data_IF_792658018825
#
_entry.id   IF_792658018825
#
_cell.length_a   1.000
_cell.length_b   1.000
_cell.length_c   1.000
_cell.angle_alpha   90.00
_cell.angle_beta   90.00
_cell.angle_gamma   90.00
#
_symmetry.space_group_name_H-M   'P 1'
#
loop_
_entity.id
_entity.type
_entity.pdbx_description
1 polymer ?
#
# COMPACT_ATOMS: atom_id res chain seq x y z
N UNK A 1 29.73 10.62 17.07
CA UNK A 1 28.71 10.35 17.45
C UNK A 1 27.02 10.32 16.58
N UNK A 2 26.08 9.44 16.86
CA UNK A 2 24.82 9.75 15.69
C UNK A 2 23.92 10.92 15.91
N UNK A 3 24.15 11.73 16.25
CA UNK A 3 23.50 13.19 17.12
C UNK A 3 22.52 13.54 15.76
N UNK A 4 23.87 13.36 14.76
CA UNK A 4 23.15 14.34 12.91
C UNK A 4 22.51 13.13 12.62
N UNK A 5 22.38 11.70 12.64
CA UNK A 5 21.63 10.90 11.86
C UNK A 5 20.13 10.96 12.62
N UNK A 6 19.96 11.06 13.74
CA UNK A 6 18.94 11.43 14.72
C UNK A 6 18.23 12.65 14.02
N UNK A 7 18.93 13.72 14.07
CA UNK A 7 18.39 15.20 13.21
C UNK A 7 18.02 15.62 12.19
N UNK A 8 18.60 14.37 11.01
CA UNK A 8 18.61 14.16 9.79
C UNK A 8 17.18 13.58 9.89
N UNK A 9 16.98 12.09 10.52
CA UNK A 9 15.41 11.76 10.61
C UNK A 9 15.01 12.21 10.99
N UNK A 10 14.77 12.93 11.90
CA UNK A 10 13.71 14.00 12.89
C UNK A 10 13.21 14.73 12.15
N UNK A 11 14.18 15.91 11.33
CA UNK A 11 13.99 17.06 10.24
C UNK A 11 12.86 15.83 8.90
N UNK A 12 12.83 14.56 8.74
CA UNK A 12 12.74 13.75 7.89
C UNK A 12 10.97 13.43 8.26
N UNK A 13 11.30 13.36 9.79
CA UNK A 13 9.52 12.65 10.72
C UNK A 13 8.65 13.95 10.52
N UNK A 14 9.59 15.23 10.92
CA UNK A 14 8.55 16.26 11.54
C UNK A 14 8.27 17.02 10.35
N UNK A 15 9.34 17.59 9.10
CA UNK A 15 9.36 18.49 8.49
C UNK A 15 8.60 18.38 6.67
N UNK A 16 8.86 16.87 6.59
CA UNK A 16 8.80 16.80 5.18
C UNK A 16 9.73 17.34 3.90
N UNK A 17 10.72 17.65 4.74
CA UNK A 17 11.71 18.52 3.68
C UNK A 17 12.71 17.36 3.10
N UNK A 18 12.02 16.60 1.88
CA UNK A 18 12.87 15.99 1.57
C UNK A 18 14.03 16.47 0.67
N UNK A 19 13.78 17.62 0.43
CA UNK A 19 15.43 18.21 -0.70
C UNK A 19 16.41 18.38 0.61
N UNK A 20 16.40 18.66 2.07
CA UNK A 20 17.36 18.70 3.01
C UNK A 20 17.51 17.00 2.96
N UNK A 21 16.77 16.35 3.70
CA UNK A 21 17.12 15.31 3.42
C UNK A 21 18.32 14.12 2.57
N UNK A 22 17.68 14.73 1.19
CA UNK A 22 18.62 13.90 0.17
C UNK A 22 19.74 14.80 0.01
N UNK A 23 20.11 16.43 0.18
CA UNK A 23 20.88 16.84 0.21
C UNK A 23 22.27 16.62 1.51
N UNK A 24 21.37 16.19 2.57
CA UNK A 24 22.47 15.56 3.57
C UNK A 24 22.90 14.27 3.55
N UNK A 25 21.87 13.85 2.95
CA UNK A 25 22.54 12.03 2.38
C UNK A 25 23.49 12.41 1.08
N UNK A 26 23.25 12.97 0.13
CA UNK A 26 24.31 13.37 -0.51
C UNK A 26 25.74 13.66 0.20
N UNK A 27 25.53 14.81 1.10
CA UNK A 27 26.72 15.00 1.53
C UNK A 27 27.71 14.55 2.19
N UNK A 28 26.53 13.56 3.02
CA UNK A 28 27.27 11.92 3.64
C UNK A 28 27.56 10.94 3.03
N UNK A 29 27.24 10.54 2.22
CA UNK A 29 27.90 9.48 1.27
C UNK A 29 29.09 10.16 0.85
N UNK A 30 29.40 11.06 0.62
CA UNK A 30 30.31 11.87 -0.38
C UNK A 30 31.82 11.74 1.31
N UNK A 31 31.70 12.02 2.32
CA UNK A 31 31.94 11.59 3.51
C UNK A 31 32.34 10.45 4.24
N UNK A 32 31.82 9.52 3.84
CA UNK A 32 31.65 8.12 4.34
C UNK A 32 31.46 7.39 3.49
N UNK A 33 32.90 7.10 2.95
CA UNK A 33 33.35 6.43 1.77
C UNK A 33 34.03 5.24 2.81
N UNK A 34 34.09 5.28 3.85
CA UNK A 34 34.41 4.24 4.78
C UNK A 34 33.53 3.38 5.21
N UNK A 35 33.04 2.31 4.35
CA UNK A 35 33.09 1.00 4.80
C UNK A 35 31.41 1.01 5.95
N UNK A 36 30.47 1.51 5.66
CA UNK A 36 29.32 1.05 7.05
C UNK A 36 28.14 1.07 6.04
N UNK A 37 28.01 -0.28 5.62
CA UNK A 37 26.31 -0.34 4.63
C UNK A 37 25.00 -0.31 5.53
N UNK A 38 25.23 -0.75 6.97
CA UNK A 38 23.62 -0.68 7.43
C UNK A 38 23.49 1.16 7.79
N UNK A 39 24.55 1.63 7.98
CA UNK A 39 24.06 3.14 8.04
C UNK A 39 23.46 3.67 6.60
N UNK A 40 23.74 3.06 5.68
CA UNK A 40 23.11 3.92 4.39
C UNK A 40 21.87 3.03 4.30
N UNK A 41 21.63 1.95 4.18
CA UNK A 41 20.41 1.91 4.01
C UNK A 41 18.91 2.27 5.23
N UNK A 42 19.30 2.32 6.12
CA UNK A 42 18.56 2.99 7.16
C UNK A 42 18.41 4.77 6.51
N UNK A 43 19.17 5.25 6.19
CA UNK A 43 19.18 6.51 5.93
C UNK A 43 18.15 6.96 4.86
N UNK A 44 18.59 5.90 3.40
CA UNK A 44 17.41 6.16 2.16
C UNK A 44 16.74 5.63 2.53
N UNK A 45 16.03 4.35 3.82
CA UNK A 45 14.65 4.56 4.08
C UNK A 45 13.64 5.66 4.95
N UNK A 46 14.52 6.53 5.46
CA UNK A 46 14.09 7.61 5.68
C UNK A 46 13.70 8.57 4.96
N UNK A 47 14.66 8.47 3.81
CA UNK A 47 14.46 9.68 2.83
C UNK A 47 13.27 9.01 1.99
N UNK A 48 13.08 7.78 1.75
CA UNK A 48 12.02 7.50 0.97
C UNK A 48 10.62 7.56 1.80
N UNK A 49 10.79 7.30 3.40
CA UNK A 49 9.52 7.25 3.93
C UNK A 49 8.88 9.06 3.53
N UNK A 50 9.74 10.11 3.53
CA UNK A 50 9.98 11.47 3.50
C UNK A 50 9.57 11.67 2.38
N UNK A 51 9.73 11.41 1.16
CA UNK A 51 9.21 10.98 -0.27
C UNK A 51 7.83 10.64 -0.18
N UNK A 52 7.70 9.14 0.59
CA UNK A 52 6.45 9.08 0.75
C UNK A 52 5.15 10.43 1.37
N UNK A 53 5.64 10.58 2.30
CA UNK A 53 4.88 11.50 2.97
C UNK A 53 4.67 12.90 1.79
N UNK A 54 5.66 13.06 0.53
CA UNK A 54 5.00 14.36 0.09
C UNK A 54 5.24 14.00 -1.21
N UNK A 55 4.36 12.68 -1.35
CA UNK A 55 3.68 11.94 -2.79
C UNK A 55 4.91 11.98 -4.00
N UNK A 56 6.46 12.39 -3.14
CA UNK A 56 7.69 12.15 -4.64
C UNK A 56 7.84 11.33 -5.22
N UNK A 57 7.16 10.27 -5.48
CA UNK A 57 7.13 9.25 -6.30
C UNK A 57 7.99 8.64 -7.06
N UNK A 58 8.93 9.66 -7.72
CA UNK A 58 10.07 9.95 -8.57
C UNK A 58 10.91 9.77 -8.16
N UNK A 59 11.47 10.25 -6.87
CA UNK A 59 12.80 10.20 -5.75
C UNK A 59 12.36 8.88 -4.90
N UNK A 60 11.34 7.96 -4.49
CA UNK A 60 11.26 6.89 -3.92
C UNK A 60 11.44 6.06 -4.48
N UNK A 61 11.36 6.14 -5.70
CA UNK A 61 11.82 5.34 -7.34
C UNK A 61 13.19 5.49 -7.26
N UNK A 62 13.98 6.47 -7.65
CA UNK A 62 15.10 6.73 -7.67
C UNK A 62 15.91 6.15 -6.80
N UNK A 63 16.01 6.22 -5.22
CA UNK A 63 16.34 6.12 -4.30
C UNK A 63 16.15 4.86 -3.98
N UNK A 64 15.27 3.91 -4.14
CA UNK A 64 15.22 2.54 -3.94
C UNK A 64 16.05 1.61 -5.07
N UNK A 65 15.94 2.00 -6.60
CA UNK A 65 16.88 1.84 -7.12
C UNK A 65 18.25 1.96 -7.48
N UNK A 66 19.01 3.13 -6.29
CA UNK A 66 19.95 3.39 -6.17
C UNK A 66 20.67 2.53 -5.14
N UNK A 67 19.89 1.92 -3.96
CA UNK A 67 20.02 0.87 -3.11
C UNK A 67 20.40 -0.13 -4.00
N UNK A 68 19.33 -0.48 -4.57
CA UNK A 68 19.63 -1.69 -5.19
C UNK A 68 21.11 -1.59 -6.01
N UNK A 69 21.30 -1.11 -7.14
CA UNK A 69 22.44 -0.98 -7.88
C UNK A 69 23.90 -0.90 -7.07
N UNK A 70 23.54 -0.05 -5.81
CA UNK A 70 24.57 0.40 -4.59
C UNK A 70 25.07 -1.32 -3.53
N UNK A 71 24.27 -2.91 -4.52
CA UNK A 71 24.02 -3.74 -3.66
C UNK A 71 23.31 -3.88 -2.27
N UNK A 72 23.08 -2.40 -1.85
CA UNK A 72 22.37 -2.22 0.01
C UNK A 72 21.29 -3.05 -0.51
N UNK A 73 20.95 -4.02 1.20
CA UNK A 73 19.78 -4.37 1.29
C UNK A 73 18.13 -3.47 1.18
N UNK A 74 17.59 -3.65 0.27
CA UNK A 74 16.29 -3.53 0.01
C UNK A 74 15.29 -4.35 0.61
N UNK A 75 14.49 -3.95 1.40
CA UNK A 75 13.77 -4.65 2.46
C UNK A 75 11.95 -4.25 2.43
N UNK A 76 11.26 -4.59 2.70
CA UNK A 76 9.65 -4.80 2.68
C UNK A 76 9.62 -3.20 3.08
N UNK A 77 10.19 -2.42 3.76
CA UNK A 77 9.83 -1.12 3.88
C UNK A 77 10.05 0.39 2.83
N UNK A 78 11.36 -0.54 2.63
CA UNK A 78 11.76 0.22 0.74
C UNK A 78 10.87 0.32 0.17
N UNK A 79 10.14 -1.17 -0.22
CA UNK A 79 8.94 -1.01 -1.49
C UNK A 79 7.75 -0.31 -1.29
N UNK A 80 7.05 -0.59 0.45
CA UNK A 80 5.95 -0.52 0.83
C UNK A 80 5.69 1.07 0.71
N UNK A 81 7.16 1.83 1.07
CA UNK A 81 6.91 3.24 1.33
C UNK A 81 7.01 3.75 -0.43
N UNK A 82 7.98 3.21 -0.93
CA UNK A 82 7.74 3.62 -2.51
C UNK A 82 6.48 3.46 -2.93
N UNK A 83 6.22 2.01 -2.84
CA UNK A 83 4.45 1.95 -3.27
C UNK A 83 3.25 2.79 -2.67
N UNK A 84 3.20 3.35 -1.88
CA UNK A 84 2.46 4.35 -0.73
C UNK A 84 2.99 6.09 -1.60
N UNK A 85 4.47 5.97 -1.97
CA UNK A 85 4.41 7.45 -2.73
C UNK A 85 3.89 6.93 -3.89
N UNK A 86 3.41 6.14 -4.67
CA UNK A 86 2.64 6.27 -5.62
C UNK A 86 1.69 6.45 -6.18
N UNK A 87 1.06 5.77 -4.67
CA UNK A 87 -0.09 6.11 -4.47
C UNK A 87 -0.87 7.41 -4.38
N UNK A 88 0.03 8.05 -3.52
CA UNK A 88 0.13 9.14 -2.82
C UNK A 88 -0.25 10.14 -3.87
N UNK A 89 0.90 9.67 -5.05
CA UNK A 89 1.13 10.61 -6.22
C UNK A 89 0.34 9.81 -7.63
N UNK A 90 -0.50 9.17 -7.71
CA UNK A 90 -1.56 8.64 -8.21
C UNK A 90 -0.74 8.10 -9.60
N UNK A 91 0.02 7.43 -9.46
CA UNK A 91 0.67 6.62 -9.94
C UNK A 91 0.52 5.58 -10.41
N UNK A 92 -0.55 4.86 -10.69
CA UNK A 92 -0.58 3.45 -10.51
C UNK A 92 -0.06 2.48 -11.21
N UNK A 93 0.22 2.69 -12.53
CA UNK A 93 1.35 1.88 -13.26
C UNK A 93 2.30 2.22 -12.82
N UNK A 94 3.15 2.84 -12.09
CA UNK A 94 4.49 3.00 -11.23
C UNK A 94 4.40 2.02 -10.19
N UNK A 95 2.99 1.94 -9.29
CA UNK A 95 2.78 1.51 -8.19
C UNK A 95 3.06 -0.34 -8.20
N UNK A 96 2.04 -0.56 -9.58
CA UNK A 96 2.66 -2.14 -10.55
C UNK A 96 3.80 -2.49 -10.55
N UNK A 97 4.44 -1.67 -11.39
CA UNK A 97 6.02 -1.87 -11.87
C UNK A 97 6.89 -2.11 -10.53
N UNK A 98 6.66 -1.63 -9.86
CA UNK A 98 7.36 -1.65 -8.52
C UNK A 98 6.87 -3.01 -8.41
N UNK A 99 5.59 -3.34 -7.92
CA UNK A 99 5.23 -4.63 -7.35
C UNK A 99 5.79 -5.80 -8.27
N UNK A 100 5.90 -5.69 -9.62
CA UNK A 100 5.94 -6.70 -10.39
C UNK A 100 8.05 -6.55 -10.37
N UNK A 101 8.28 -5.97 -10.29
CA UNK A 101 10.11 -5.74 -9.97
C UNK A 101 10.30 -6.15 -8.57
N UNK A 102 9.03 -5.97 -7.28
CA UNK A 102 9.22 -7.25 -6.02
C UNK A 102 8.76 -8.14 -5.83
N UNK A 103 8.39 -8.68 -6.80
CA UNK A 103 8.03 -10.20 -7.12
C UNK A 103 9.51 -10.80 -7.45
N UNK A 104 10.24 -10.68 -7.47
CA UNK A 104 11.67 -11.05 -7.56
C UNK A 104 12.33 -11.71 -6.13
N UNK A 105 12.35 -11.00 -5.44
CA UNK A 105 12.42 -10.96 -4.12
C UNK A 105 11.36 -11.29 -2.78
N UNK A 106 12.05 -11.21 -1.27
CA UNK A 106 10.68 -11.52 -0.04
C UNK A 106 9.49 -10.60 -0.18
N UNK A 107 9.65 -9.52 -0.73
CA UNK A 107 8.86 -8.31 -0.44
C UNK A 107 7.60 -8.87 -1.60
N UNK A 108 7.82 -10.25 -2.41
CA UNK A 108 6.39 -11.13 -2.67
C UNK A 108 5.68 -11.41 -1.92
N UNK A 109 5.90 -11.34 -0.34
CA UNK A 109 5.10 -12.25 0.69
C UNK A 109 3.94 -10.70 1.38
N UNK A 110 4.59 -9.84 1.23
CA UNK A 110 4.09 -8.65 2.17
C UNK A 110 2.57 -8.10 1.58
N UNK A 111 1.76 -8.21 2.41
CA UNK A 111 -0.06 -7.86 2.30
C UNK A 111 0.46 -6.15 1.85
N UNK A 112 1.13 -5.93 2.59
CA UNK A 112 1.66 -4.37 2.49
C UNK A 112 1.95 -3.71 0.93
N UNK A 113 2.18 -4.24 0.86
CA UNK A 113 2.72 -3.61 -0.94
C UNK A 113 1.71 -4.11 -1.98
N UNK A 114 1.28 -5.04 -1.77
CA UNK A 114 0.17 -5.26 -2.78
C UNK A 114 -1.19 -3.99 -2.16
N UNK A 115 -1.08 -3.81 -1.12
CA UNK A 115 -2.16 -3.24 -0.91
C UNK A 115 -2.46 -1.72 -0.99
N UNK A 116 -1.23 -1.04 -1.19
CA UNK A 116 -0.96 0.13 -1.34
C UNK A 116 -0.87 -0.04 -2.98
N UNK A 117 -0.56 -0.94 -3.94
CA UNK A 117 -0.64 -0.53 -5.60
C UNK A 117 -1.95 -0.97 -6.22
N UNK A 118 -2.50 -1.69 -5.29
CA UNK A 118 -4.37 -2.15 -5.35
C UNK A 118 -5.06 -0.51 -5.07
N UNK A 119 -5.00 0.07 -3.77
CA UNK A 119 -5.20 1.33 -3.21
C UNK A 119 -4.95 2.53 -4.60
N UNK A 120 -3.59 2.56 -4.92
CA UNK A 120 -2.80 3.45 -5.53
C UNK A 120 -4.35 3.00 -7.10
N UNK A 121 -4.28 1.83 -7.92
CA UNK A 121 -5.02 1.74 -8.92
C UNK A 121 -6.68 2.21 -8.59
N UNK A 122 -7.21 1.90 -7.59
CA UNK A 122 -8.64 2.54 -7.15
C UNK A 122 -8.25 4.00 -6.66
N UNK A 123 -7.50 4.80 -6.49
CA UNK A 123 -7.50 6.16 -6.32
C UNK A 123 -6.99 6.71 -7.79
N UNK A 124 -6.86 6.13 -9.09
CA UNK A 124 -6.90 6.49 -9.96
C UNK A 124 -8.10 6.54 -11.28
N UNK A 125 -8.75 5.63 -10.42
CA UNK A 125 -10.17 5.03 -11.08
C UNK A 125 -10.38 3.73 -11.78
N UNK A 126 -8.86 3.41 -12.01
CA UNK A 126 -8.74 1.94 -13.09
C UNK A 126 -9.34 0.82 -11.61
N UNK A 127 -10.45 0.89 -11.86
CA UNK A 127 -11.06 -0.51 -11.15
C UNK A 127 -10.58 -2.24 -11.45
N UNK A 128 -10.81 -1.97 -13.46
CA UNK A 128 -10.27 -3.26 -13.44
C UNK A 128 -8.48 -3.65 -13.03
N UNK A 129 -7.65 -2.84 -13.50
CA UNK A 129 -6.63 -3.17 -12.81
C UNK A 129 -6.69 -3.40 -11.58
N UNK A 130 -7.34 -2.89 -10.93
CA UNK A 130 -7.16 -3.18 -9.07
C UNK A 130 -8.30 -4.78 -9.27
N UNK A 131 -8.83 -5.08 -9.73
CA UNK A 131 -9.40 -6.12 -9.43
C UNK A 131 -8.51 -7.27 -10.04
N UNK A 132 -7.64 -7.19 -11.15
CA UNK A 132 -6.52 -7.98 -11.77
C UNK A 132 -5.61 -8.24 -10.45
N UNK A 133 -5.07 -7.27 -10.07
CA UNK A 133 -4.41 -7.64 -8.80
C UNK A 133 -5.15 -8.07 -7.57
N UNK A 134 -6.33 -8.09 -7.24
CA UNK A 134 -6.80 -8.96 -6.12
C UNK A 134 -7.01 -10.54 -6.52
N UNK A 135 -7.58 -10.46 -7.89
CA UNK A 135 -7.85 -11.79 -7.90
C UNK A 135 -6.17 -12.27 -8.23
N UNK A 136 -4.65 -12.00 -8.55
CA UNK A 136 -3.99 -12.56 -8.45
C UNK A 136 -3.25 -12.56 -7.09
N UNK A 137 -3.60 -11.99 -6.00
CA UNK A 137 -3.70 -12.31 -4.94
C UNK A 137 -4.89 -13.26 -4.02
N UNK A 138 -5.89 -13.58 -4.86
CA UNK A 138 -6.89 -14.45 -4.23
C UNK A 138 -7.04 -15.61 -4.81
N UNK A 139 -6.59 -15.57 -6.45
CA UNK A 139 -6.54 -16.80 -7.07
C UNK A 139 -5.23 -17.66 -6.59
N UNK A 140 -4.86 -18.90 -6.17
CA UNK A 140 -3.81 -19.72 -6.12
C UNK A 140 -3.14 -20.10 -7.46
N UNK A 141 -2.76 -19.79 -8.36
CA UNK A 141 -2.62 -20.30 -9.53
C UNK A 141 -1.82 -21.55 -9.59
N UNK A 142 -2.79 -22.88 -10.09
CA UNK A 142 -1.92 -24.18 -9.57
C UNK A 142 -0.56 -24.53 -10.97
N UNK A 143 -0.21 -23.04 -11.16
CA UNK A 143 0.95 -23.33 -12.44
C UNK A 143 2.10 -22.62 -12.05
N UNK A 144 3.14 -22.97 -10.91
CA UNK A 144 4.32 -21.87 -11.05
C UNK A 144 5.03 -23.66 -10.62
N UNK A 145 5.53 -23.94 -11.08
CA UNK A 145 6.72 -25.74 -10.99
C UNK A 145 7.75 -25.27 -10.59
N UNK A 146 8.26 -23.97 -9.80
CA UNK A 146 8.99 -23.85 -8.93
C UNK A 146 8.48 -23.32 -7.89
N UNK A 147 8.73 -24.41 -6.62
CA UNK A 147 7.87 -24.03 -5.27
C UNK A 147 7.62 -22.76 -4.74
N UNK A 148 6.82 -21.68 -5.03
CA UNK A 148 6.87 -20.78 -4.25
C UNK A 148 5.79 -20.25 -2.90
N UNK A 149 6.10 -21.27 -2.25
CA UNK A 149 6.03 -20.77 -0.39
C UNK A 149 5.48 -19.90 -0.16
N UNK A 150 4.48 -19.46 -0.01
CA UNK A 150 4.18 -17.81 0.39
C UNK A 150 3.09 -17.17 -0.37
N UNK A 151 2.05 -18.43 -0.46
CA UNK A 151 0.76 -17.63 -0.78
C UNK A 151 0.14 -16.62 0.09
N UNK A 152 0.24 -15.23 -0.62
CA UNK A 152 -0.19 -13.86 0.10
C UNK A 152 -1.79 -14.15 0.46
N UNK A 153 -2.15 -14.54 1.43
CA UNK A 153 -3.52 -14.11 2.00
C UNK A 153 -3.84 -13.18 1.92
N UNK A 154 -5.79 -12.79 0.99
CA UNK A 154 -6.09 -11.73 1.44
C UNK A 154 -6.82 -10.91 2.78
N UNK A 155 -5.73 -9.68 2.94
CA UNK A 155 -6.33 -9.51 3.98
C UNK A 155 -7.56 -8.30 3.83
N UNK A 156 -8.27 -8.39 5.01
CA UNK A 156 -9.16 -6.90 5.36
C UNK A 156 -8.72 -5.67 4.71
N UNK A 157 -7.64 -4.98 5.22
CA UNK A 157 -7.30 -4.20 4.08
C UNK A 157 -7.00 -4.94 2.46
N UNK A 158 -6.61 -5.58 1.99
CA UNK A 158 -6.86 -6.13 0.56
C UNK A 158 -8.47 -6.06 0.04
N UNK A 159 -9.36 -6.12 0.81
CA UNK A 159 -10.28 -6.69 0.25
C UNK A 159 -11.00 -5.12 0.17
N UNK A 160 -10.84 -4.50 1.39
CA UNK A 160 -11.25 -2.58 1.41
C UNK A 160 -10.62 -1.80 0.39
N UNK A 161 -9.16 -2.10 0.06
CA UNK A 161 -8.68 -1.30 -1.12
C UNK A 161 -9.47 -1.79 -2.46
N UNK A 162 -10.28 -3.19 -2.75
CA UNK A 162 -10.68 -3.25 -3.65
C UNK A 162 -11.92 -3.11 -4.22
N UNK A 163 -13.09 -3.30 -3.14
CA UNK A 163 -14.58 -2.74 -2.87
C UNK A 163 -14.51 -1.14 -3.48
N UNK A 164 -12.97 -0.41 -2.72
CA UNK A 164 -13.19 1.19 -2.53
C UNK A 164 -12.71 1.59 -3.62
N UNK A 165 -12.15 0.72 -4.74
CA UNK A 165 -11.87 0.85 -6.12
C UNK A 165 -13.10 0.51 -6.95
N UNK A 166 -14.06 -0.09 -6.87
CA UNK A 166 -15.11 -0.66 -7.19
C UNK A 166 -15.84 0.72 -7.26
N UNK A 167 -16.04 1.03 -6.11
CA UNK A 167 -17.12 1.78 -5.45
C UNK A 167 -17.13 3.42 -5.89
N UNK A 168 -15.36 3.68 -6.10
CA UNK A 168 -15.11 5.03 -6.55
C UNK A 168 -15.55 4.63 -8.01
N UNK A 169 -15.39 4.34 -9.00
CA UNK A 169 -15.69 3.87 -10.22
C UNK A 169 -17.04 3.58 -10.42
N UNK A 170 -18.21 3.65 -9.52
CA UNK A 170 -19.33 3.66 -9.52
C UNK A 170 -20.42 2.15 -9.60
N UNK A 171 -19.26 0.88 -10.06
CA UNK A 171 -19.40 -0.20 -10.26
C UNK A 171 -19.84 -0.99 -9.03
N UNK A 172 -20.92 -0.45 -8.48
CA UNK A 172 -21.50 -1.33 -6.91
C UNK A 172 -21.77 -2.79 -7.28
N UNK A 173 -21.98 -3.45 -8.89
CA UNK A 173 -22.40 -4.93 -8.44
C UNK A 173 -21.37 -5.38 -8.12
N UNK A 174 -19.85 -5.42 -8.87
CA UNK A 174 -18.73 -6.00 -8.40
C UNK A 174 -18.21 -5.67 -6.73
N UNK A 175 -18.57 -4.82 -6.51
CA UNK A 175 -18.71 -4.20 -4.60
C UNK A 175 -19.25 -5.22 -4.10
N UNK A 176 -20.50 -5.11 -3.98
CA UNK A 176 -21.15 -5.95 -3.58
C UNK A 176 -20.82 -7.96 -3.55
N UNK A 177 -20.46 -8.11 -4.92
CA UNK A 177 -19.82 -9.23 -4.91
C UNK A 177 -18.33 -9.51 -4.31
N UNK A 178 -17.57 -9.12 -4.40
CA UNK A 178 -16.75 -9.01 -3.39
C UNK A 178 -16.80 -8.57 -1.78
N UNK A 179 -17.68 -7.92 -1.63
CA UNK A 179 -18.14 -7.45 -0.25
C UNK A 179 -18.62 -9.05 0.28
N UNK A 180 -19.38 -9.45 -0.55
CA UNK A 180 -20.13 -10.81 -0.13
C UNK A 180 -19.24 -12.17 -0.12
N UNK A 181 -18.69 -12.27 -1.04
CA UNK A 181 -17.29 -13.38 -1.14
C UNK A 181 -16.23 -12.96 -0.26
N UNK A 182 -16.13 -12.17 0.78
CA UNK A 182 -15.20 -11.74 1.58
C UNK A 182 -16.05 -11.89 2.58
N UNK A 183 -15.56 -12.41 3.67
CA UNK A 183 -15.52 -13.52 5.22
C UNK A 183 -15.83 -12.40 6.32
N UNK A 184 -14.56 -11.46 5.44
CA UNK A 184 -13.83 -10.12 6.04
C UNK A 184 -14.30 -8.80 6.25
N UNK A 185 -15.71 -8.79 5.34
CA UNK A 185 -16.32 -7.16 5.22
C UNK A 185 -16.74 -6.49 6.52
N UNK A 186 -16.00 -5.23 6.70
CA UNK A 186 -16.18 -4.88 7.90
C UNK A 186 -16.62 -3.42 7.53
N UNK A 187 -17.20 -2.30 8.71
CA UNK A 187 -17.48 -1.22 8.59
C UNK A 187 -16.66 0.21 7.54
N UNK A 188 -15.74 -0.51 7.11
CA UNK A 188 -14.94 0.11 5.82
C UNK A 188 -15.95 -0.46 4.89
N UNK A 189 -15.71 -1.36 4.49
CA UNK A 189 -16.11 -2.12 3.25
C UNK A 189 -17.75 -2.13 2.86
N UNK A 190 -18.78 -1.58 4.24
CA UNK A 190 -19.85 -1.30 4.17
C UNK A 190 -19.45 -0.16 3.93
N UNK A 191 -18.99 1.16 4.60
CA UNK A 191 -18.74 2.25 4.50
C UNK A 191 -18.91 2.43 3.23
N UNK A 192 -18.01 1.84 2.14
CA UNK A 192 -17.34 1.80 0.63
C UNK A 192 -18.81 1.40 -0.22
N UNK A 193 -19.39 0.53 -0.16
CA UNK A 193 -20.49 0.11 -0.78
C UNK A 193 -21.50 1.12 -0.72
N UNK A 194 -21.67 1.82 0.47
CA UNK A 194 -22.83 2.77 0.64
C UNK A 194 -22.60 3.78 -0.41
N UNK A 195 -20.89 4.42 -0.48
CA UNK A 195 -20.88 5.39 -1.17
C UNK A 195 -20.88 4.97 -2.44
N UNK A 196 -20.51 3.40 -2.64
CA UNK A 196 -21.10 2.75 -4.54
C UNK A 196 -22.71 3.12 -5.41
N UNK A 197 -23.91 3.18 -4.00
CA UNK A 197 -24.50 2.82 -4.34
C UNK A 197 -25.46 3.78 -4.92
N UNK A 198 -24.59 5.26 -3.32
CA UNK A 198 -25.36 6.46 -3.90
C UNK A 198 -24.64 7.04 -5.00
N UNK A 199 -23.98 6.53 -6.11
CA UNK A 199 -22.93 6.87 -6.81
C UNK A 199 -23.56 6.04 -8.34
N UNK A 200 -24.55 4.72 -7.66
CA UNK A 200 -25.39 4.07 -8.80
C UNK A 200 -26.46 4.31 -8.90
N UNK A 201 -27.15 5.28 -7.87
CA UNK A 201 -28.68 5.76 -7.81
C UNK A 201 -29.72 4.46 -7.09
N UNK A 202 -28.89 3.86 -6.70
CA UNK A 202 -29.14 2.17 -6.43
C UNK A 202 -30.12 2.62 -4.43
N UNK A 203 -30.55 3.47 -4.13
CA UNK A 203 -30.48 3.59 -2.50
C UNK A 203 -31.32 2.86 -2.08
N UNK A 204 -32.01 1.30 -2.89
CA UNK A 204 -32.80 0.09 -1.78
C UNK A 204 -31.76 -0.56 -1.52
N UNK A 205 -30.31 -0.55 -2.22
CA UNK A 205 -29.64 -1.77 -1.83
C UNK A 205 -28.95 -0.73 -0.86
N UNK A 206 -28.66 0.21 -0.62
CA UNK A 206 -27.67 0.93 0.08
C UNK A 206 -28.43 0.99 1.96
N UNK A 207 -29.62 0.64 1.66
CA UNK A 207 -30.39 0.66 2.99
C UNK A 207 -30.44 -0.76 3.41
N UNK A 208 -30.35 -2.00 2.85
CA UNK A 208 -30.35 -3.05 2.80
C UNK A 208 -29.18 -3.40 3.76
N UNK A 209 -28.00 -2.99 2.53
CA UNK A 209 -26.50 -2.98 3.46
C UNK A 209 -26.65 -2.39 4.68
N UNK A 210 -26.95 -1.62 4.87
CA UNK A 210 -26.80 -0.87 6.56
C UNK A 210 -28.04 -1.82 7.45
N UNK A 211 -28.76 -2.13 7.15
CA UNK A 211 -29.26 -3.50 7.69
C UNK A 211 -28.70 -4.91 8.28
N UNK A 212 -28.30 -4.59 7.28
CA UNK A 212 -27.05 -5.65 7.44
C UNK A 212 -25.85 -5.77 8.23
N UNK A 213 -25.32 -4.79 8.02
CA UNK A 213 -24.44 -4.02 9.14
C UNK A 213 -24.61 -4.25 10.47
N UNK A 214 -26.02 -3.60 10.58
CA UNK A 214 -26.47 -3.36 12.21
C UNK A 214 -26.79 -4.88 12.74
N UNK A 215 -27.03 -6.03 11.56
CA UNK A 215 -27.32 -7.60 12.70
C UNK A 215 -25.77 -7.99 12.33
N UNK A 216 -24.74 -8.00 11.98
CA UNK A 216 -23.20 -7.91 12.11
C UNK A 216 -22.64 -7.42 13.13
N UNK A 217 -23.42 -6.24 13.57
CA UNK A 217 -22.41 -5.70 14.95
C UNK A 217 -22.74 -6.73 16.31
N UNK A 218 -21.57 -6.96 17.23
CA UNK A 218 -22.39 -7.27 18.52
C UNK A 218 -23.21 -7.05 19.44
N UNK A 219 -24.26 -7.10 19.20
CA UNK A 219 -25.29 -6.53 20.01
C UNK A 219 -24.52 -5.89 21.30
N UNK A 220 -24.91 -4.58 21.11
CA UNK A 220 -24.64 -3.57 23.14
C UNK A 220 -24.05 -4.97 24.17
N UNK A 221 -22.73 -4.93 25.10
CA UNK A 221 -22.63 -5.80 25.99
C UNK A 221 -23.34 -5.44 27.14
N UNK A 222 -23.87 -6.66 27.53
CA UNK A 222 -24.92 -6.05 28.58
C UNK A 222 -23.89 -5.41 29.62
N UNK A 223 -23.96 -4.38 29.97
CA UNK A 223 -23.81 -3.59 31.11
C UNK A 223 -23.76 -4.40 32.55
N UNK A 224 -23.04 -5.22 32.77
CA UNK A 224 -23.13 -5.94 34.32
C UNK A 224 -23.37 -4.37 35.24
N UNK A 225 -24.48 -4.57 35.95
CA UNK A 225 -24.53 -3.72 37.13
C UNK A 225 -23.95 -4.02 38.52
#
# INVERSE_FOLDING_TARGET
DYSWYAAAVNRCKKAGDWRGACEELCRMWRAAAAGRQGAATVAHNAAISACERCARWRRAVALSAEMLHRCLEVDVFTYSASVSACEKARQWQRAVALLSAAGCREADRSPVVWNGAISACGATEQWAQALTLFDAITSPAPSSLLGREGAVQPTVITCNAAVGACARAAQWQLALLLSLGSSTADVVTYGSLIGAFYKGSSWELAALTLDGMHQKQPGPKPNTI
#
